data_IF_920458072144
#
_entry.id   IF_920458072144
#
_cell.length_a   1.000
_cell.length_b   1.000
_cell.length_c   1.000
_cell.angle_alpha   90.00
_cell.angle_beta   90.00
_cell.angle_gamma   90.00
#
_symmetry.space_group_name_H-M   'P 1'
#
loop_
_entity.id
_entity.type
_entity.pdbx_description
1 polymer ?
#
# COMPACT_ATOMS: atom_id res chain seq x y z
N UNK A 1 26.35 -2.91 -2.55
CA UNK A 1 27.22 -4.35 -1.80
C UNK A 1 27.09 -5.65 -2.16
N UNK A 2 28.01 -6.61 -1.73
CA UNK A 2 28.14 -7.24 -2.79
C UNK A 2 26.57 -8.66 -1.83
N UNK A 3 26.05 -8.09 -1.29
CA UNK A 3 24.84 -8.57 -0.49
C UNK A 3 23.46 -8.47 -1.55
N UNK A 4 23.47 -7.33 -2.00
CA UNK A 4 22.74 -6.34 -3.10
C UNK A 4 22.27 -7.47 -3.98
N UNK A 5 23.91 -7.78 -4.45
CA UNK A 5 23.80 -8.62 -5.79
C UNK A 5 23.10 -10.43 -5.61
N UNK A 6 23.10 -10.57 -4.59
CA UNK A 6 22.89 -12.07 -4.05
C UNK A 6 21.34 -11.82 -4.31
N UNK A 7 20.68 -10.82 -3.50
CA UNK A 7 18.92 -11.01 -3.79
C UNK A 7 18.50 -10.37 -4.71
N UNK A 8 19.18 -9.39 -5.16
CA UNK A 8 18.94 -9.01 -7.03
C UNK A 8 18.81 -10.47 -7.69
N UNK A 9 20.06 -11.45 -7.73
CA UNK A 9 19.85 -12.50 -8.79
C UNK A 9 19.17 -13.60 -7.83
N UNK A 10 18.69 -13.33 -7.14
CA UNK A 10 17.16 -14.11 -6.31
C UNK A 10 15.99 -14.10 -6.86
N UNK A 11 16.06 -12.73 -7.24
CA UNK A 11 14.70 -11.97 -7.60
C UNK A 11 14.39 -12.54 -9.06
N UNK A 12 15.68 -12.35 -9.94
CA UNK A 12 15.39 -12.78 -11.03
C UNK A 12 15.25 -14.34 -11.34
N UNK A 13 15.91 -14.97 -10.89
CA UNK A 13 15.88 -16.79 -10.41
C UNK A 13 13.97 -16.74 -10.40
N UNK A 14 13.39 -15.92 -9.06
CA UNK A 14 12.07 -16.31 -9.16
C UNK A 14 10.79 -16.11 -10.34
N UNK A 15 11.36 -14.64 -10.83
CA UNK A 15 10.75 -13.92 -12.01
C UNK A 15 11.03 -14.98 -12.94
N UNK A 16 11.96 -16.02 -13.66
CA UNK A 16 12.73 -16.70 -14.12
C UNK A 16 11.83 -18.25 -13.94
N UNK A 17 11.41 -18.66 -12.97
CA UNK A 17 10.60 -19.80 -12.37
C UNK A 17 9.01 -19.00 -12.94
N UNK A 18 8.71 -18.18 -12.34
CA UNK A 18 7.44 -17.77 -13.01
C UNK A 18 7.09 -18.01 -14.50
N UNK A 19 7.72 -17.11 -15.13
CA UNK A 19 7.64 -16.93 -16.62
C UNK A 19 7.97 -18.82 -16.92
N UNK A 20 8.86 -20.18 -16.99
CA UNK A 20 8.80 -21.02 -17.11
C UNK A 20 7.61 -21.28 -16.79
N UNK A 21 6.49 -21.22 -15.35
CA UNK A 21 5.08 -21.25 -14.93
C UNK A 21 4.04 -21.24 -16.17
N UNK A 22 4.18 -20.02 -16.08
CA UNK A 22 3.20 -18.98 -17.11
C UNK A 22 3.18 -19.37 -18.41
N UNK A 23 4.23 -19.07 -19.08
CA UNK A 23 4.77 -18.99 -20.36
C UNK A 23 5.12 -20.32 -21.28
N UNK A 24 5.48 -21.13 -20.14
CA UNK A 24 5.86 -22.33 -21.10
C UNK A 24 7.80 -22.37 -21.42
N UNK A 25 8.04 -23.93 -21.65
CA UNK A 25 9.52 -24.08 -22.49
C UNK A 25 9.56 -22.87 -23.85
N UNK A 26 10.94 -22.11 -23.59
CA UNK A 26 11.36 -20.79 -24.72
C UNK A 26 11.23 -21.59 -26.04
N UNK A 27 11.24 -21.55 -27.09
CA UNK A 27 10.88 -21.57 -28.58
C UNK A 27 12.51 -22.33 -28.54
N UNK A 28 12.59 -23.26 -29.40
CA UNK A 28 13.97 -24.04 -29.87
C UNK A 28 15.21 -23.21 -30.14
N UNK A 29 16.28 -23.22 -29.71
CA UNK A 29 16.69 -21.88 -29.97
C UNK A 29 16.64 -20.69 -29.18
N UNK A 30 16.29 -20.86 -28.08
CA UNK A 30 16.03 -19.52 -27.19
C UNK A 30 15.88 -20.18 -25.84
N UNK A 31 16.35 -19.19 -24.87
CA UNK A 31 16.74 -19.32 -23.26
C UNK A 31 16.55 -18.05 -22.53
N UNK A 32 15.53 -18.12 -22.06
CA UNK A 32 15.24 -17.06 -20.83
C UNK A 32 16.28 -17.03 -19.45
N UNK A 33 17.02 -16.23 -19.48
CA UNK A 33 17.77 -15.84 -18.14
C UNK A 33 18.37 -14.41 -18.11
N UNK A 34 19.03 -13.82 -16.81
CA UNK A 34 19.68 -13.06 -16.47
C UNK A 34 20.68 -12.51 -17.60
N UNK A 35 20.57 -11.53 -17.82
CA UNK A 35 21.47 -10.93 -18.74
C UNK A 35 22.05 -9.37 -18.11
N UNK A 36 23.22 -9.31 -17.96
CA UNK A 36 24.75 -7.81 -17.60
C UNK A 36 24.43 -6.84 -18.87
N UNK A 37 23.88 -5.52 -18.50
CA UNK A 37 24.25 -4.83 -19.25
C UNK A 37 25.50 -3.49 -18.67
N UNK A 38 26.49 -3.44 -19.33
CA UNK A 38 27.85 -2.31 -18.69
C UNK A 38 27.15 -0.75 -18.76
N UNK A 39 27.27 -0.31 -17.76
CA UNK A 39 26.91 1.21 -17.83
C UNK A 39 27.74 2.14 -17.56
N UNK A 40 27.81 3.13 -17.34
CA UNK A 40 29.00 4.14 -16.93
C UNK A 40 29.19 4.19 -15.25
N UNK A 41 27.82 3.68 -14.98
CA UNK A 41 27.78 3.82 -13.47
C UNK A 41 27.71 2.70 -12.63
N UNK A 42 28.14 1.85 -13.71
CA UNK A 42 27.91 0.35 -12.90
C UNK A 42 27.00 -0.52 -14.02
N UNK A 43 27.41 -1.80 -13.31
CA UNK A 43 26.89 -3.28 -14.22
C UNK A 43 25.33 -3.11 -13.54
N UNK A 44 24.46 -3.30 -14.27
CA UNK A 44 22.76 -3.25 -13.90
C UNK A 44 22.52 -5.20 -14.60
N UNK A 45 21.88 -5.86 -14.06
CA UNK A 45 20.89 -7.27 -14.40
C UNK A 45 19.56 -6.98 -15.49
N UNK A 46 19.07 -7.54 -15.94
CA UNK A 46 17.59 -7.74 -16.49
C UNK A 46 17.11 -9.06 -16.55
N UNK A 47 16.11 -9.45 -16.75
CA UNK A 47 15.19 -10.58 -17.56
C UNK A 47 15.64 -10.19 -18.94
N UNK A 48 16.67 -11.67 -19.61
CA UNK A 48 16.52 -11.73 -21.02
C UNK A 48 15.96 -12.70 -21.64
N UNK A 49 15.81 -12.55 -23.17
CA UNK A 49 15.43 -14.13 -23.98
C UNK A 49 16.56 -14.11 -24.49
N UNK A 50 17.89 -14.98 -24.73
CA UNK A 50 18.99 -15.27 -26.01
C UNK A 50 17.76 -16.01 -26.94
N UNK A 51 18.75 -15.50 -27.93
CA UNK A 51 18.16 -16.57 -29.29
C UNK A 51 19.28 -16.50 -30.42
N UNK A 52 19.35 -17.74 -30.99
CA UNK A 52 19.65 -17.98 -32.30
C UNK A 52 20.29 -17.09 -33.35
N UNK A 53 18.94 -17.25 -33.83
CA UNK A 53 18.42 -16.21 -35.33
C UNK A 53 17.50 -15.39 -35.10
N UNK A 54 16.07 -15.65 -35.33
CA UNK A 54 15.00 -15.03 -34.91
C UNK A 54 14.78 -14.54 -33.83
N UNK A 55 14.38 -13.28 -33.05
CA UNK A 55 13.50 -13.35 -31.89
C UNK A 55 12.45 -13.02 -31.95
N UNK A 56 12.19 -14.42 -30.97
CA UNK A 56 10.64 -15.21 -30.69
C UNK A 56 10.11 -14.16 -30.16
N UNK A 57 9.11 -12.92 -30.44
CA UNK A 57 8.57 -11.68 -30.44
C UNK A 57 7.54 -12.05 -29.73
N UNK A 58 6.57 -13.16 -30.73
CA UNK A 58 5.42 -13.52 -29.44
C UNK A 58 5.63 -14.21 -28.21
N UNK A 59 6.77 -15.11 -28.06
CA UNK A 59 7.04 -14.90 -26.65
C UNK A 59 7.85 -14.31 -25.69
N UNK A 60 8.84 -13.22 -26.40
CA UNK A 60 8.86 -12.51 -25.40
C UNK A 60 7.76 -11.49 -25.14
N UNK A 61 7.20 -11.05 -25.81
CA UNK A 61 5.83 -9.98 -25.46
C UNK A 61 4.65 -11.03 -24.62
N UNK A 62 4.70 -12.19 -24.74
CA UNK A 62 3.89 -12.65 -23.11
C UNK A 62 4.69 -12.91 -21.69
N UNK A 63 5.78 -13.11 -22.39
CA UNK A 63 6.57 -12.49 -20.69
C UNK A 63 6.76 -11.54 -20.26
N UNK A 64 6.80 -10.59 -21.19
CA UNK A 64 6.35 -8.86 -20.77
C UNK A 64 5.52 -8.72 -19.61
N UNK A 65 3.80 -9.22 -20.50
CA UNK A 65 3.01 -9.32 -20.24
C UNK A 65 2.82 -9.96 -19.12
N UNK A 66 3.75 -10.78 -18.45
CA UNK A 66 3.65 -11.89 -17.49
C UNK A 66 4.33 -11.72 -16.07
N UNK A 67 5.74 -10.76 -16.52
CA UNK A 67 6.61 -10.08 -15.57
C UNK A 67 5.52 -8.89 -15.25
N UNK A 68 5.16 -8.11 -16.11
CA UNK A 68 4.14 -6.70 -15.60
C UNK A 68 3.42 -7.08 -14.01
N UNK A 69 2.41 -8.42 -14.84
CA UNK A 69 1.23 -9.28 -13.47
C UNK A 69 1.88 -9.60 -12.63
N UNK A 70 3.11 -10.55 -12.80
CA UNK A 70 3.65 -11.08 -11.28
C UNK A 70 4.26 -9.91 -10.59
N UNK A 71 5.24 -8.61 -10.80
CA UNK A 71 5.71 -7.52 -10.32
C UNK A 71 4.44 -6.73 -9.93
N UNK A 72 3.51 -6.53 -10.16
CA UNK A 72 2.59 -5.84 -9.41
C UNK A 72 1.62 -7.07 -8.50
N UNK A 73 1.61 -7.98 -8.30
CA UNK A 73 1.12 -9.15 -7.76
C UNK A 73 2.33 -9.81 -6.41
N UNK A 74 3.94 -9.56 -6.72
CA UNK A 74 4.54 -9.69 -5.75
C UNK A 74 4.83 -8.72 -4.94
N UNK A 75 4.92 -8.77 -3.44
CA UNK A 75 5.67 -7.30 -2.35
C UNK A 75 6.79 -8.06 -2.80
N UNK A 76 8.16 -7.44 -2.64
CA UNK A 76 9.51 -7.96 -3.21
C UNK A 76 10.33 -7.94 -1.66
N UNK A 77 9.20 -6.82 -1.02
CA UNK A 77 10.03 -6.20 0.54
C UNK A 77 9.32 -7.75 1.61
N UNK A 78 8.28 -8.08 1.37
CA UNK A 78 8.01 -9.22 2.63
C UNK A 78 8.42 -10.53 2.12
N UNK A 79 9.29 -10.95 0.65
CA UNK A 79 9.70 -11.86 0.60
C UNK A 79 11.42 -12.30 0.55
N UNK A 80 12.26 -10.60 1.46
CA UNK A 80 13.22 -10.31 1.27
C UNK A 80 13.75 -11.23 2.77
N UNK A 81 15.01 -12.12 2.69
CA UNK A 81 15.14 -12.69 3.57
C UNK A 81 15.64 -11.93 4.63
N UNK A 82 15.00 -11.45 6.31
CA UNK A 82 15.89 -11.30 7.11
C UNK A 82 16.89 -11.34 7.55
N UNK A 83 17.83 -10.33 7.93
CA UNK A 83 19.43 -10.79 8.32
C UNK A 83 19.18 -11.29 9.49
N UNK A 84 19.94 -13.00 9.65
CA UNK A 84 20.02 -13.37 11.22
C UNK A 84 21.09 -12.42 11.36
N UNK A 85 21.00 -11.24 12.22
CA UNK A 85 22.10 -11.03 13.35
C UNK A 85 22.46 -12.17 14.32
N UNK A 86 23.61 -12.35 14.10
CA UNK A 86 24.52 -13.51 14.74
C UNK A 86 24.78 -12.14 16.70
N UNK A 87 24.21 -12.75 17.13
CA UNK A 87 24.26 -11.66 18.34
C UNK A 87 24.85 -12.45 19.56
N UNK A 88 26.46 -11.96 18.90
CA UNK A 88 27.92 -12.44 19.90
C UNK A 88 28.10 -11.29 20.77
N UNK A 89 26.97 -10.66 21.81
CA UNK A 89 27.00 -9.93 23.00
C UNK A 89 27.75 -10.73 24.00
N UNK A 90 28.88 -10.53 24.57
CA UNK A 90 29.57 -11.12 25.40
C UNK A 90 28.81 -10.19 26.98
N UNK A 91 28.31 -10.84 27.71
CA UNK A 91 28.19 -10.27 29.34
C UNK A 91 28.78 -9.33 30.26
N UNK A 92 29.23 -8.75 30.16
CA UNK A 92 29.38 -7.71 31.49
C UNK A 92 28.65 -7.11 32.73
N UNK A 93 28.34 -8.03 33.44
CA UNK A 93 27.39 -7.24 34.59
C UNK A 93 27.34 -5.57 34.68
N UNK A 94 26.25 -4.97 35.11
CA UNK A 94 25.88 -3.79 35.89
C UNK A 94 24.56 -4.28 36.06
N UNK A 95 24.03 -4.23 37.84
CA UNK A 95 22.62 -3.49 38.29
C UNK A 95 21.72 -2.42 37.76
N UNK A 96 21.13 -2.02 37.12
CA UNK A 96 19.99 -1.24 37.38
C UNK A 96 18.51 -1.57 37.00
N UNK A 97 17.72 -1.54 37.51
CA UNK A 97 16.49 -1.91 37.35
C UNK A 97 15.69 -0.62 36.41
N UNK A 98 15.97 -0.91 34.92
CA UNK A 98 15.34 -0.08 33.77
C UNK A 98 14.27 -0.81 33.35
N UNK A 99 13.26 -0.32 33.07
CA UNK A 99 11.69 -0.67 32.55
C UNK A 99 12.30 -0.59 31.21
N UNK A 100 11.91 -2.29 30.42
CA UNK A 100 11.99 -2.36 29.10
C UNK A 100 11.58 -1.09 28.28
N UNK A 101 12.33 -0.23 27.56
CA UNK A 101 11.94 0.68 26.45
C UNK A 101 11.71 0.04 25.59
N UNK A 102 10.49 0.10 24.72
CA UNK A 102 10.24 -0.13 23.57
C UNK A 102 11.55 0.28 22.68
N UNK A 103 11.78 -0.57 21.25
CA UNK A 103 12.70 -0.45 20.70
C UNK A 103 12.25 0.83 20.07
N UNK A 104 12.94 2.23 19.79
CA UNK A 104 13.10 2.86 18.95
C UNK A 104 13.26 2.82 17.69
N UNK A 105 12.04 2.54 16.98
CA UNK A 105 12.98 2.55 15.63
C UNK A 105 13.81 4.01 15.08
N UNK A 106 15.03 3.68 15.27
CA UNK A 106 15.34 4.51 14.55
C UNK A 106 15.47 4.57 12.93
N UNK A 107 14.77 5.46 12.98
CA UNK A 107 14.36 5.81 11.79
C UNK A 107 15.84 6.40 10.35
N UNK A 108 15.97 5.88 9.34
CA UNK A 108 16.55 6.09 8.44
C UNK A 108 16.63 7.23 8.14
N UNK A 109 18.18 7.65 7.43
CA UNK A 109 18.03 9.03 7.08
C UNK A 109 17.15 9.34 5.83
N UNK A 110 16.70 8.44 5.16
CA UNK A 110 15.73 8.29 3.88
C UNK A 110 14.22 8.02 3.95
N UNK A 111 13.82 8.63 5.01
CA UNK A 111 12.13 9.32 4.45
C UNK A 111 11.61 10.26 3.77
N UNK A 112 11.74 10.11 2.11
CA UNK A 112 11.28 10.95 1.14
C UNK A 112 9.82 11.01 1.34
N UNK A 113 8.99 11.88 2.00
CA UNK A 113 7.74 12.23 2.22
C UNK A 113 7.02 12.45 1.43
N UNK A 114 7.78 12.87 0.20
CA UNK A 114 7.12 13.64 -1.20
C UNK A 114 7.50 12.08 -2.12
N UNK A 115 8.05 11.04 -1.50
CA UNK A 115 8.10 10.10 -2.83
C UNK A 115 6.22 9.44 -2.14
N UNK A 116 6.72 9.28 -0.95
CA UNK A 116 4.98 8.49 -0.17
C UNK A 116 4.02 9.22 -0.45
N UNK A 117 4.05 10.11 -0.97
CA UNK A 117 2.47 11.12 -1.09
C UNK A 117 2.55 10.54 -2.64
N UNK A 118 3.47 10.79 -3.39
CA UNK A 118 3.06 10.67 -4.69
C UNK A 118 2.89 9.36 -5.28
N UNK A 119 3.46 8.34 -4.51
CA UNK A 119 2.61 6.63 -5.05
C UNK A 119 1.25 6.69 -4.96
N UNK A 120 0.40 7.66 -4.35
CA UNK A 120 -0.98 7.49 -4.34
C UNK A 120 -1.53 8.46 -5.40
N UNK A 121 -0.94 8.66 -6.35
CA UNK A 121 -1.40 9.87 -7.11
C UNK A 121 -0.54 8.98 -8.91
N UNK A 122 -1.50 8.61 -9.85
CA UNK A 122 -1.15 9.03 -11.21
C UNK A 122 -2.35 9.38 -12.01
N UNK A 123 -2.47 9.61 -12.97
CA UNK A 123 -2.90 10.00 -14.34
C UNK A 123 -4.66 9.68 -14.92
N UNK A 124 -4.83 8.37 -14.00
CA UNK A 124 -5.86 8.05 -14.24
C UNK A 124 -6.64 8.09 -13.18
N UNK A 125 -6.40 8.58 -11.88
CA UNK A 125 -7.44 9.38 -10.76
C UNK A 125 -7.85 10.49 -10.81
N UNK A 126 -7.50 11.46 -12.05
CA UNK A 126 -7.87 12.85 -12.84
C UNK A 126 -9.57 12.12 -12.84
N UNK A 127 -10.21 13.54 -12.60
CA UNK A 127 -11.76 13.22 -12.68
C UNK A 127 -12.52 13.32 -14.28
N UNK A 128 -12.53 12.10 -14.71
CA UNK A 128 -12.54 12.82 -16.19
C UNK A 128 -14.00 13.84 -16.50
N UNK A 129 -14.83 14.11 -15.24
CA UNK A 129 -16.02 14.95 -15.68
C UNK A 129 -15.70 16.09 -14.46
N UNK A 130 -16.45 17.31 -14.57
CA UNK A 130 -15.80 18.42 -14.02
C UNK A 130 -16.29 18.04 -12.75
N UNK A 131 -17.01 17.20 -11.89
CA UNK A 131 -17.36 16.70 -10.70
C UNK A 131 -16.94 15.60 -10.64
N UNK A 132 -15.55 15.62 -9.19
CA UNK A 132 -15.55 14.03 -8.92
C UNK A 132 -16.01 13.14 -8.12
N UNK A 133 -15.63 12.14 -8.02
CA UNK A 133 -16.06 11.04 -7.48
C UNK A 133 -15.37 11.03 -6.11
N UNK A 134 -16.30 10.67 -4.65
CA UNK A 134 -15.82 9.75 -3.50
C UNK A 134 -16.73 8.58 -3.69
N UNK A 135 -16.00 7.46 -3.49
CA UNK A 135 -16.28 6.24 -3.38
C UNK A 135 -15.76 6.06 -2.19
N UNK A 136 -17.10 5.39 -1.91
CA UNK A 136 -16.56 5.03 -0.02
C UNK A 136 -17.98 3.65 0.35
N UNK A 137 -16.66 3.09 0.79
CA UNK A 137 -17.07 1.39 1.18
C UNK A 137 -17.10 1.38 2.12
N UNK A 138 -18.32 0.97 2.60
CA UNK A 138 -18.83 0.69 4.11
C UNK A 138 -19.41 -0.88 3.79
N UNK A 139 -19.66 -0.94 5.49
CA UNK A 139 -19.69 -2.52 5.93
C UNK A 139 -18.91 -3.28 7.04
N UNK A 140 -19.23 -4.16 7.76
CA UNK A 140 -18.72 -4.96 8.88
C UNK A 140 -17.02 -5.27 8.97
N UNK A 141 -16.82 -5.77 10.00
CA UNK A 141 -15.23 -6.08 10.26
C UNK A 141 -15.32 -7.82 9.00
N UNK A 142 -14.20 -7.81 8.62
CA UNK A 142 -14.26 -9.39 7.20
C UNK A 142 -15.10 -8.97 6.59
N UNK A 143 -16.04 -8.31 5.87
CA UNK A 143 -17.22 -8.35 4.85
C UNK A 143 -16.38 -8.29 3.33
N UNK A 144 -15.30 -8.07 3.20
CA UNK A 144 -14.75 -7.99 1.91
C UNK A 144 -14.48 -6.80 1.70
N UNK A 145 -14.57 -5.48 1.93
CA UNK A 145 -14.03 -4.03 1.65
C UNK A 145 -12.89 -4.11 0.87
N UNK A 146 -11.82 -4.50 1.33
CA UNK A 146 -10.89 -4.62 0.43
C UNK A 146 -10.57 -5.21 -0.69
N UNK A 147 -11.24 -6.81 -0.93
CA UNK A 147 -11.46 -7.32 -1.98
C UNK A 147 -12.08 -6.83 -2.84
N UNK A 148 -13.42 -5.49 -2.86
CA UNK A 148 -14.16 -4.72 -3.00
C UNK A 148 -13.73 -4.00 -3.68
N UNK A 149 -12.51 -3.15 -2.54
CA UNK A 149 -11.86 -1.90 -3.16
C UNK A 149 -10.86 -2.73 -4.57
N UNK A 150 -9.99 -3.29 -4.19
CA UNK A 150 -9.00 -3.68 -5.37
C UNK A 150 -9.47 -4.42 -6.83
N UNK A 151 -10.87 -5.05 -7.04
CA UNK A 151 -11.54 -5.02 -7.84
C UNK A 151 -11.92 -3.92 -8.63
N UNK A 152 -12.75 -3.09 -7.89
CA UNK A 152 -13.10 -1.94 -8.35
C UNK A 152 -12.52 -0.88 -8.82
N UNK A 153 -11.67 -0.68 -7.77
CA UNK A 153 -10.94 0.91 -7.41
C UNK A 153 -9.36 0.91 -7.86
N UNK A 154 -8.52 0.03 -8.29
CA UNK A 154 -7.58 -0.61 -7.99
C UNK A 154 -6.80 0.78 -8.93
N UNK A 155 -7.97 1.50 -10.12
CA UNK A 155 -7.39 2.28 -11.12
C UNK A 155 -8.63 3.41 -10.53
N UNK A 156 -8.06 4.78 -11.23
CA UNK A 156 -8.87 5.71 -11.60
C UNK A 156 -8.80 6.32 -10.29
N UNK A 157 -8.58 5.71 -9.29
CA UNK A 157 -8.86 6.89 -7.73
C UNK A 157 -7.98 6.70 -6.92
N UNK A 158 -7.46 7.87 -6.37
CA UNK A 158 -6.51 8.01 -5.40
C UNK A 158 -7.38 7.41 -3.88
N UNK A 159 -6.58 6.36 -3.71
CA UNK A 159 -6.62 6.27 -2.26
C UNK A 159 -6.73 6.71 -1.22
N UNK A 160 -7.56 7.01 -0.15
CA UNK A 160 -7.21 7.48 1.13
C UNK A 160 -7.45 6.06 2.28
N UNK A 161 -6.93 5.52 2.45
CA UNK A 161 -6.79 4.69 3.28
C UNK A 161 -5.69 4.70 4.19
N UNK A 162 -6.12 4.25 6.24
CA UNK A 162 -4.91 4.47 7.01
C UNK A 162 -3.96 2.92 6.79
N UNK A 163 -4.85 1.53 6.95
CA UNK A 163 -3.92 0.55 7.08
C UNK A 163 -2.98 0.88 5.65
N UNK A 164 -3.19 1.14 4.51
CA UNK A 164 -2.39 1.10 3.07
C UNK A 164 -1.53 2.32 3.41
N UNK A 165 -1.34 2.97 3.77
CA UNK A 165 -0.22 4.14 4.21
C UNK A 165 0.43 3.53 5.38
N UNK A 166 -0.23 2.96 6.42
CA UNK A 166 0.98 2.08 7.25
C UNK A 166 2.03 1.03 7.12
N UNK A 167 0.80 0.15 6.17
CA UNK A 167 1.92 -1.19 5.40
C UNK A 167 2.61 -0.61 5.08
N UNK A 168 2.76 0.11 3.75
CA UNK A 168 3.29 0.93 2.97
C UNK A 168 4.98 1.37 3.67
N UNK A 169 4.34 2.01 5.18
CA UNK A 169 5.15 3.25 6.20
C UNK A 169 6.08 1.93 6.31
N UNK A 170 5.48 0.65 6.96
CA UNK A 170 6.23 -0.19 7.91
C UNK A 170 7.32 -0.72 6.77
N UNK A 171 7.48 -0.82 5.46
CA UNK A 171 8.17 -1.65 4.70
C UNK A 171 8.42 -3.29 4.94
N UNK A 172 7.29 -3.76 5.00
CA UNK A 172 7.04 -5.08 5.48
C UNK A 172 7.44 -5.53 6.96
N UNK A 173 8.14 -4.80 7.77
CA UNK A 173 7.99 -5.03 9.19
C UNK A 173 6.74 -5.49 9.82
N UNK A 174 6.34 -6.03 10.77
CA UNK A 174 5.49 -6.62 11.92
C UNK A 174 5.60 -5.34 12.76
N UNK A 175 4.40 -4.50 12.67
CA UNK A 175 4.52 -3.37 13.41
C UNK A 175 2.89 -3.26 14.32
N UNK A 176 2.45 -3.27 15.57
CA UNK A 176 1.47 -2.87 15.71
C UNK A 176 0.95 -1.42 15.40
N UNK A 177 -0.51 -1.71 15.02
CA UNK A 177 -1.16 -0.48 14.27
C UNK A 177 -1.86 0.01 15.76
N UNK A 178 -1.88 1.49 15.53
CA UNK A 178 -0.78 2.42 15.01
C UNK A 178 0.71 2.86 15.07
N UNK A 179 1.32 2.39 15.99
CA UNK A 179 2.17 2.43 16.74
C UNK A 179 3.30 3.17 16.31
N UNK A 180 4.44 2.97 15.99
CA UNK A 180 5.46 3.46 15.47
C UNK A 180 5.93 4.00 14.37
N UNK A 181 4.65 4.16 13.24
CA UNK A 181 4.38 5.08 12.22
C UNK A 181 3.15 6.06 12.44
N UNK A 182 2.75 6.55 13.81
CA UNK A 182 1.81 7.05 13.95
C UNK A 182 1.68 8.38 12.82
N UNK A 183 2.81 8.93 13.67
CA UNK A 183 2.94 10.27 13.07
C UNK A 183 3.65 10.57 11.66
N UNK A 184 3.91 9.65 10.78
CA UNK A 184 4.47 9.11 9.58
C UNK A 184 3.17 9.05 8.59
N UNK A 185 2.63 8.01 9.04
CA UNK A 185 0.88 7.85 8.90
C UNK A 185 0.35 9.15 8.52
N UNK A 186 0.22 9.45 9.69
CA UNK A 186 -0.45 11.01 9.71
C UNK A 186 -0.12 11.80 8.86
N UNK A 187 0.50 12.28 8.80
CA UNK A 187 1.78 12.94 8.18
C UNK A 187 1.63 13.34 6.50
N UNK A 188 1.87 11.62 5.84
CA UNK A 188 1.61 11.04 4.45
C UNK A 188 -0.21 11.56 4.40
N UNK A 189 -1.43 10.55 5.24
CA UNK A 189 -2.54 10.90 5.11
C UNK A 189 -3.30 11.91 5.05
N UNK A 190 -2.47 13.06 5.87
CA UNK A 190 -3.40 14.78 5.72
C UNK A 190 -2.73 14.98 4.11
N UNK A 191 -1.12 14.81 3.80
CA UNK A 191 -0.91 15.64 2.64
C UNK A 191 -1.48 14.79 1.61
N UNK A 192 -1.88 13.86 1.47
CA UNK A 192 -2.59 12.83 0.52
C UNK A 192 -3.94 13.41 0.75
N UNK A 193 -4.86 13.12 1.47
CA UNK A 193 -6.57 14.13 1.45
C UNK A 193 -6.21 15.15 0.60
N UNK A 194 -5.38 16.17 1.34
CA UNK A 194 -5.05 17.79 0.81
C UNK A 194 -5.13 17.50 -0.46
N UNK A 195 -4.33 17.23 -1.28
CA UNK A 195 -3.76 17.07 -2.68
C UNK A 195 -4.70 16.69 -3.47
N UNK A 196 -5.11 15.36 -2.90
CA UNK A 196 -5.95 14.48 -3.60
C UNK A 196 -7.88 15.60 -4.06
N UNK A 197 -8.62 16.17 -2.63
CA UNK A 197 -9.17 16.86 -3.15
C UNK A 197 -8.97 18.31 -3.88
N UNK A 198 -7.56 19.01 -3.77
CA UNK A 198 -7.37 20.22 -4.07
C UNK A 198 -7.40 19.79 -6.09
N UNK A 199 -6.82 19.01 -6.09
CA UNK A 199 -6.71 18.31 -7.37
C UNK A 199 -7.97 17.96 -8.16
N UNK A 200 -9.23 17.70 -7.10
CA UNK A 200 -10.06 17.11 -7.68
C UNK A 200 -10.29 15.73 -8.27
N UNK A 201 -9.44 15.23 -7.51
CA UNK A 201 -8.98 13.71 -7.91
C UNK A 201 -10.52 12.76 -7.66
N UNK A 202 -10.86 11.62 -8.45
CA UNK A 202 -11.53 10.54 -8.03
C UNK A 202 -11.07 10.02 -6.52
N UNK A 203 -11.81 9.73 -5.50
CA UNK A 203 -11.03 8.92 -4.11
C UNK A 203 -11.29 8.12 -3.48
N UNK A 204 -11.34 6.86 -3.30
CA UNK A 204 -11.78 6.00 -2.61
C UNK A 204 -11.12 6.11 -0.95
N UNK A 205 -12.38 5.38 0.08
CA UNK A 205 -12.01 5.30 0.94
C UNK A 205 -12.75 4.08 1.53
N UNK A 206 -12.25 3.09 2.73
CA UNK A 206 -12.90 2.55 3.44
C UNK A 206 -13.46 2.68 5.03
N UNK A 207 -14.59 2.39 5.14
CA UNK A 207 -15.05 2.71 6.78
C UNK A 207 -16.25 1.55 7.14
N UNK A 208 -16.17 0.79 8.16
CA UNK A 208 -17.11 0.89 8.98
C UNK A 208 -18.23 1.25 8.51
N UNK A 209 -18.43 2.15 9.13
CA UNK A 209 -19.73 3.52 9.35
C UNK A 209 -20.47 2.86 9.79
N UNK A 210 -20.51 2.72 11.18
CA UNK A 210 -21.26 2.20 12.54
C UNK A 210 -21.98 3.21 13.00
N UNK A 211 -21.57 4.46 12.92
CA UNK A 211 -21.78 5.45 13.65
C UNK A 211 -22.54 6.39 12.86
N UNK A 212 -23.48 6.90 12.98
CA UNK A 212 -24.08 7.92 12.03
C UNK A 212 -23.65 9.33 11.90
N UNK A 213 -23.53 10.37 13.16
CA UNK A 213 -23.06 11.50 13.38
C UNK A 213 -21.53 11.59 12.24
N UNK A 214 -20.66 10.40 12.56
CA UNK A 214 -19.29 10.98 12.07
C UNK A 214 -19.29 10.63 10.40
N UNK A 215 -20.30 9.76 10.06
CA UNK A 215 -20.35 8.94 8.61
C UNK A 215 -21.03 10.36 7.98
N UNK A 216 -21.87 10.99 8.35
CA UNK A 216 -22.56 11.62 7.86
C UNK A 216 -22.17 12.87 7.52
N UNK A 217 -21.03 13.39 8.81
CA UNK A 217 -20.17 14.61 8.38
C UNK A 217 -19.16 14.63 7.48
N UNK A 218 -18.72 13.03 7.16
CA UNK A 218 -17.59 12.77 6.03
C UNK A 218 -17.86 13.24 4.85
N UNK A 219 -19.45 12.23 4.62
CA UNK A 219 -20.09 12.78 3.22
C UNK A 219 -20.73 14.21 3.31
N UNK A 220 -21.58 14.99 4.31
CA UNK A 220 -21.52 16.40 3.83
C UNK A 220 -20.36 17.30 3.90
N UNK A 221 -19.07 17.04 4.30
CA UNK A 221 -17.87 17.68 3.91
C UNK A 221 -17.22 17.70 2.30
N UNK A 222 -17.75 16.12 2.09
CA UNK A 222 -17.17 15.95 0.61
C UNK A 222 -18.03 16.66 -0.29
N UNK A 223 -19.54 16.65 0.40
CA UNK A 223 -20.57 17.50 -0.82
C UNK A 223 -20.27 18.69 -1.06
N UNK A 224 -19.68 19.48 0.36
CA UNK A 224 -19.58 20.51 0.68
C UNK A 224 -18.56 21.21 -0.34
N UNK A 225 -17.64 20.41 -0.92
CA UNK A 225 -16.30 21.04 -1.62
C UNK A 225 -16.26 20.16 -3.08
N UNK A 226 -17.73 19.95 -3.42
CA UNK A 226 -18.60 19.28 -4.21
C UNK A 226 -18.29 18.25 -5.22
N UNK A 227 -17.76 16.84 -4.52
CA UNK A 227 -17.82 15.82 -4.85
C UNK A 227 -19.00 15.09 -5.11
N UNK A 228 -19.44 14.05 -6.13
CA UNK A 228 -20.39 12.93 -5.79
C UNK A 228 -20.35 11.66 -5.38
N UNK A 229 -20.72 11.74 -3.77
CA UNK A 229 -20.24 10.63 -2.64
C UNK A 229 -21.06 9.28 -2.97
N UNK A 230 -20.77 8.52 -3.16
CA UNK A 230 -20.73 7.07 -4.04
C UNK A 230 -20.83 6.31 -2.86
N UNK A 231 -21.78 5.70 -2.02
CA UNK A 231 -21.90 4.52 -0.57
C UNK A 231 -22.01 3.24 -1.43
N UNK A 232 -20.79 2.82 -1.30
CA UNK A 232 -21.31 1.20 -1.33
C UNK A 232 -21.22 0.02 0.16
N UNK A 233 -22.07 0.27 0.31
CA UNK A 233 -22.78 -1.20 1.41
C UNK A 233 -22.11 -2.20 0.57
N UNK A 234 -20.82 -2.71 1.35
CA UNK A 234 -20.65 -4.18 1.37
C UNK A 234 -20.91 -5.15 2.69
N UNK A 235 -21.85 -5.95 2.45
CA UNK A 235 -22.25 -7.22 2.97
C UNK A 235 -22.05 -8.54 2.85
N UNK A 236 -21.79 -9.47 4.02
CA UNK A 236 -21.54 -10.78 3.48
C UNK A 236 -22.27 -11.51 4.73
N UNK A 237 -22.66 -13.04 4.97
CA UNK A 237 -22.98 -13.65 5.77
C UNK A 237 -21.80 -13.32 7.24
N UNK A 238 -22.99 -13.37 8.31
CA UNK A 238 -22.20 -13.16 9.61
C UNK A 238 -21.08 -14.05 9.92
N UNK A 239 -21.69 -15.48 9.89
CA UNK A 239 -21.07 -16.48 9.80
C UNK A 239 -19.57 -16.68 8.89
N UNK A 240 -19.82 -16.25 7.83
CA UNK A 240 -18.37 -16.38 6.70
C UNK A 240 -17.61 -14.69 7.27
N UNK A 241 -18.20 -13.69 7.61
CA UNK A 241 -17.65 -12.96 8.18
C UNK A 241 -16.87 -12.89 9.14
N UNK A 242 -17.03 -13.92 10.38
CA UNK A 242 -16.50 -14.15 11.40
C UNK A 242 -15.37 -15.27 11.03
N UNK A 243 -15.45 -16.35 10.51
CA UNK A 243 -14.92 -17.42 9.86
C UNK A 243 -13.53 -16.49 9.17
N UNK A 244 -13.31 -15.78 8.15
CA UNK A 244 -12.59 -14.38 7.40
C UNK A 244 -11.45 -13.64 8.38
N UNK A 245 -12.64 -13.46 9.56
CA UNK A 245 -11.72 -12.59 10.77
C UNK A 245 -10.70 -13.40 11.59
N UNK A 246 -11.18 -14.75 11.78
CA UNK A 246 -10.51 -15.93 12.10
C UNK A 246 -9.48 -15.98 12.31
N UNK A 247 -9.84 -16.14 10.49
CA UNK A 247 -8.48 -16.31 9.63
C UNK A 247 -7.56 -14.90 9.07
N UNK A 248 -7.58 -14.34 9.75
CA UNK A 248 -6.67 -13.03 9.61
C UNK A 248 -5.22 -13.25 9.92
N UNK A 249 -4.44 -13.13 8.98
CA UNK A 249 -3.19 -12.74 8.94
C UNK A 249 -2.83 -11.59 10.10
N UNK A 250 -2.09 -11.03 10.41
CA UNK A 250 -1.14 -10.39 11.04
C UNK A 250 -0.90 -9.00 10.62
N UNK A 251 -1.32 -8.73 9.18
CA UNK A 251 -1.71 -7.57 8.38
C UNK A 251 -2.66 -7.28 8.01
N UNK A 252 -3.43 -8.31 8.23
CA UNK A 252 -5.15 -7.70 7.95
C UNK A 252 -5.66 -6.86 8.56
N UNK A 253 -5.12 -5.40 9.17
CA UNK A 253 -5.73 -4.78 9.90
C UNK A 253 -7.56 -3.97 9.79
N UNK A 254 -7.53 -4.24 10.27
CA UNK A 254 -9.31 -3.66 10.07
C UNK A 254 -9.66 -2.14 9.93
N UNK A 255 -10.42 -1.81 8.98
CA UNK A 255 -11.20 -0.64 8.89
C UNK A 255 -11.37 -0.01 10.39
N UNK A 256 -11.75 -0.79 11.30
CA UNK A 256 -12.64 -0.52 12.31
C UNK A 256 -11.51 0.53 13.18
N UNK A 257 -10.20 0.43 13.03
CA UNK A 257 -9.09 0.85 13.76
C UNK A 257 -8.75 2.14 12.74
N UNK A 258 -8.71 2.03 11.37
CA UNK A 258 -8.29 2.56 10.50
C UNK A 258 -9.30 4.00 10.20
N UNK A 259 -10.73 3.16 10.15
CA UNK A 259 -11.41 4.47 10.30
C UNK A 259 -11.09 5.81 10.74
N UNK A 260 -11.05 6.26 12.18
CA UNK A 260 -10.92 7.96 12.43
C UNK A 260 -10.07 8.42 12.00
N UNK A 261 -8.67 7.83 11.44
CA UNK A 261 -7.62 8.52 10.79
C UNK A 261 -8.23 9.00 9.32
N UNK A 262 -8.60 8.16 8.78
CA UNK A 262 -8.79 8.64 6.92
C UNK A 262 -9.99 9.58 7.01
N UNK A 263 -10.65 9.51 7.91
CA UNK A 263 -12.02 9.98 8.44
C UNK A 263 -11.69 11.49 8.61
N UNK A 264 -10.57 11.50 9.63
CA UNK A 264 -10.27 13.05 9.63
C UNK A 264 -9.32 13.78 9.11
N UNK A 265 -8.55 13.14 8.18
CA UNK A 265 -7.75 13.49 7.35
C UNK A 265 -8.47 14.09 5.78
N UNK A 266 -9.71 13.76 5.77
CA UNK A 266 -10.38 13.84 4.54
C UNK A 266 -11.55 14.98 4.90
N UNK A 267 -11.93 15.40 6.27
CA UNK A 267 -12.53 16.47 6.67
C UNK A 267 -12.14 17.35 7.02
N UNK A 268 -10.42 17.36 7.60
CA UNK A 268 -10.25 18.40 7.96
C UNK A 268 -9.60 19.35 6.70
N UNK A 269 -9.23 18.20 5.42
CA UNK A 269 -8.53 18.58 3.91
C UNK A 269 -10.35 19.31 3.35
N UNK A 270 -11.44 18.97 3.67
CA UNK A 270 -12.73 19.89 2.98
C UNK A 270 -12.78 20.79 3.87
N UNK A 271 -12.87 21.04 5.17
CA UNK A 271 -12.58 22.25 6.14
C UNK A 271 -11.94 23.58 5.66
N UNK A 272 -10.43 22.58 5.53
CA UNK A 272 -9.22 23.69 4.29
C UNK A 272 -9.60 24.91 3.30
N UNK A 273 -10.84 23.48 2.60
CA UNK A 273 -11.02 24.39 1.15
C UNK A 273 -11.95 24.74 1.01
N UNK A 274 -12.90 24.97 2.29
CA UNK A 274 -13.85 26.11 2.24
C UNK A 274 -13.51 27.30 3.27
N UNK A 275 -12.99 27.08 3.83
CA UNK A 275 -12.71 27.75 5.07
C UNK A 275 -13.05 27.70 6.07
N UNK A 276 -14.03 26.77 6.36
CA UNK A 276 -14.97 26.40 7.34
C UNK A 276 -13.84 25.57 8.27
N UNK A 277 -14.31 26.39 9.88
CA UNK A 277 -13.67 26.14 11.13
C UNK A 277 -13.76 24.23 11.53
N UNK A 278 -13.01 23.53 11.77
CA UNK A 278 -13.13 22.44 12.24
C UNK A 278 -14.14 22.02 12.99
N UNK A 279 -15.06 21.01 12.88
CA UNK A 279 -15.84 20.04 13.52
C UNK A 279 -15.26 19.54 14.65
N UNK A 280 -14.48 20.01 16.00
CA UNK A 280 -14.52 18.37 17.10
C UNK A 280 -15.46 18.00 17.46
N UNK A 281 -15.54 16.90 17.30
CA UNK A 281 -16.31 16.06 17.75
C UNK A 281 -16.36 15.80 19.39
N UNK A 282 -17.60 15.76 19.84
CA UNK A 282 -17.30 16.00 21.50
C UNK A 282 -16.92 14.75 21.93
N UNK A 283 -16.62 13.98 21.74
CA UNK A 283 -16.04 12.89 22.33
C UNK A 283 -14.30 12.78 22.50
N UNK A 284 -13.38 13.31 21.77
CA UNK A 284 -12.62 13.72 21.66
C UNK A 284 -11.13 14.13 23.06
N UNK A 285 -12.13 14.47 24.35
CA UNK A 285 -11.71 14.70 25.51
C UNK A 285 -11.77 13.91 26.55
N UNK A 286 -11.44 12.64 26.21
CA UNK A 286 -11.33 11.42 27.79
C UNK A 286 -10.51 10.37 26.79
#
# INVERSE_FOLDING_TARGET
MPQDQAWILFCYDLAISYLQFSCGDPPPGSKVGVMWHEHELGDYPSVGVYFDYDAPWDFIHRCESELERFDSGVSWTDIQPQEEYDDDFEEENSDTADVPQEPTLEFSENFDLQFEIDRYFNNTSIAASAQPVAAILMGGVATGKTTMRNQRFATGYVLIDAVDIFLGLSRGAVLDFPNGLEEQMNTVGVAVAKRALVERRNIVTEIIGADFEPTTMLIESLKAVGYKVELMAITCDLEESMRRNMCRDDDAISAYYAEPYQRSWIIDACHEITGAQPIIPPDAAR
#
